data_IF_630500445196
#
_entry.id   IF_630500445196
#
_cell.length_a   1.000
_cell.length_b   1.000
_cell.length_c   1.000
_cell.angle_alpha   90.00
_cell.angle_beta   90.00
_cell.angle_gamma   90.00
#
_symmetry.space_group_name_H-M   'P 1'
#
loop_
_entity.id
_entity.type
_entity.pdbx_description
1 polymer ?
#
# COMPACT_ATOMS: atom_id res chain seq x y z
N UNK A 1 25.04 5.76 -9.30
CA UNK A 1 23.80 4.52 -9.06
C UNK A 1 23.25 4.60 -10.58
N UNK A 2 23.30 3.56 -11.20
CA UNK A 2 21.94 3.24 -12.54
C UNK A 2 20.75 3.49 -11.94
N UNK A 3 20.16 4.75 -12.41
CA UNK A 3 18.94 4.83 -11.78
C UNK A 3 17.95 4.23 -12.88
N UNK A 4 18.83 3.23 -13.86
CA UNK A 4 17.51 2.43 -14.67
C UNK A 4 16.04 1.72 -14.25
N UNK A 5 15.25 1.89 -14.90
CA UNK A 5 14.19 1.59 -14.28
C UNK A 5 14.17 0.11 -14.59
N UNK A 6 13.55 -1.12 -13.81
CA UNK A 6 13.14 -1.99 -13.76
C UNK A 6 12.44 -2.12 -14.70
N UNK A 7 12.94 -3.62 -15.88
CA UNK A 7 11.85 -4.25 -17.03
C UNK A 7 10.64 -4.78 -16.07
N UNK A 8 9.89 -5.57 -16.53
CA UNK A 8 8.93 -6.05 -16.09
C UNK A 8 9.16 -7.62 -15.81
N UNK A 9 10.37 -7.87 -16.35
CA UNK A 9 11.08 -9.29 -16.31
C UNK A 9 12.13 -9.19 -15.27
N UNK A 10 12.44 -8.30 -15.00
CA UNK A 10 13.36 -7.94 -13.61
C UNK A 10 12.44 -7.67 -12.42
N UNK A 11 11.18 -7.15 -12.36
CA UNK A 11 10.56 -7.11 -11.15
C UNK A 11 9.82 -8.38 -11.04
N UNK A 12 9.30 -9.60 -11.93
CA UNK A 12 8.93 -11.00 -12.09
C UNK A 12 10.06 -11.69 -11.37
N UNK A 13 11.65 -11.57 -11.66
CA UNK A 13 12.37 -11.98 -11.35
C UNK A 13 12.75 -12.13 -9.44
N UNK A 14 12.50 -10.56 -9.15
CA UNK A 14 12.73 -10.08 -8.12
C UNK A 14 11.39 -10.73 -7.22
N UNK A 15 10.53 -10.62 -7.77
CA UNK A 15 9.44 -11.05 -6.89
C UNK A 15 9.09 -12.63 -6.73
N UNK A 16 9.67 -13.37 -7.57
CA UNK A 16 10.00 -15.07 -7.59
C UNK A 16 10.77 -15.00 -6.67
N UNK A 17 12.49 -14.72 -6.43
CA UNK A 17 13.06 -14.99 -5.55
C UNK A 17 13.11 -14.86 -3.97
N UNK A 18 12.41 -13.84 -3.49
CA UNK A 18 11.62 -13.33 -2.21
C UNK A 18 10.98 -14.34 -2.02
N UNK A 19 10.37 -15.45 -2.44
CA UNK A 19 9.83 -16.78 -1.32
C UNK A 19 11.39 -17.77 -1.38
N UNK A 20 11.85 -17.86 -2.67
CA UNK A 20 13.23 -18.51 -2.60
C UNK A 20 14.24 -18.34 -1.22
N UNK A 21 14.37 -17.22 -1.11
CA UNK A 21 14.86 -17.05 0.56
C UNK A 21 14.52 -17.83 1.58
N UNK A 22 13.39 -19.22 1.71
CA UNK A 22 13.09 -19.88 2.43
C UNK A 22 14.52 -20.67 3.01
N UNK A 23 15.17 -19.83 3.90
CA UNK A 23 15.34 -21.11 5.43
C UNK A 23 16.07 -19.97 6.48
N UNK A 24 16.89 -19.30 6.13
CA UNK A 24 17.71 -18.53 6.62
C UNK A 24 18.45 -16.93 6.56
N UNK A 25 18.39 -16.72 5.63
CA UNK A 25 18.32 -15.07 4.81
C UNK A 25 17.58 -13.97 4.97
N UNK A 26 17.18 -12.80 5.38
CA UNK A 26 16.92 -11.90 5.84
C UNK A 26 16.86 -11.71 3.70
N UNK A 27 15.83 -11.14 3.34
CA UNK A 27 15.61 -10.85 1.92
C UNK A 27 16.92 -9.27 1.99
N UNK A 28 18.43 -9.59 1.32
CA UNK A 28 19.70 -8.76 1.23
C UNK A 28 19.13 -7.70 0.58
N UNK A 29 19.54 -6.65 2.54
CA UNK A 29 19.01 -5.15 2.37
C UNK A 29 19.23 -4.56 1.06
N UNK A 30 19.99 -4.49 0.09
CA UNK A 30 20.38 -3.98 -1.23
C UNK A 30 19.20 -4.08 -1.96
N UNK A 31 18.40 -5.59 -2.30
CA UNK A 31 17.65 -5.82 -3.08
C UNK A 31 16.43 -5.29 -2.16
N UNK A 32 16.17 -5.02 -1.28
CA UNK A 32 15.10 -4.19 -0.38
C UNK A 32 15.28 -2.74 -1.09
N UNK A 33 16.40 -2.52 -0.81
CA UNK A 33 16.50 -0.58 -0.50
C UNK A 33 16.77 -0.60 -2.85
N UNK A 34 16.83 -1.58 -3.24
CA UNK A 34 17.02 -1.56 -4.81
C UNK A 34 15.58 -1.02 -5.18
N UNK A 35 14.61 -2.26 -4.44
CA UNK A 35 12.70 -2.03 -4.65
C UNK A 35 12.53 -0.96 -4.55
N UNK A 36 12.71 -0.55 -2.80
CA UNK A 36 11.63 0.56 -2.68
C UNK A 36 12.54 1.84 -4.08
N UNK A 37 13.77 2.48 -4.28
CA UNK A 37 13.99 3.31 -5.03
C UNK A 37 12.86 2.23 -6.36
N UNK A 38 12.96 1.71 -7.19
CA UNK A 38 11.68 1.59 -8.21
C UNK A 38 10.53 1.80 -8.02
N UNK A 39 10.23 1.50 -6.34
CA UNK A 39 9.01 1.95 -6.32
C UNK A 39 8.31 3.36 -5.58
N UNK A 40 9.52 3.87 -5.46
CA UNK A 40 9.57 5.41 -5.54
C UNK A 40 9.60 6.08 -6.73
N UNK A 41 10.12 5.52 -7.80
CA UNK A 41 10.20 5.98 -9.14
C UNK A 41 8.80 5.44 -10.37
N UNK A 42 8.22 4.66 -10.14
CA UNK A 42 7.14 3.77 -10.62
C UNK A 42 5.97 4.16 -10.42
N UNK A 43 5.79 3.39 -8.77
CA UNK A 43 4.69 3.92 -8.26
C UNK A 43 4.25 5.08 -7.68
N UNK A 44 5.34 5.65 -7.18
CA UNK A 44 4.64 7.33 -6.27
C UNK A 44 3.89 7.86 -6.87
N UNK A 45 4.38 8.26 -8.15
CA UNK A 45 3.91 9.20 -8.84
C UNK A 45 2.18 9.27 -9.37
N UNK A 46 2.00 7.70 -9.67
CA UNK A 46 0.82 7.07 -10.26
C UNK A 46 -0.56 6.69 -8.53
N UNK A 47 0.21 6.39 -7.69
CA UNK A 47 -0.65 6.46 -6.25
C UNK A 47 -0.58 7.59 -5.70
N UNK A 48 0.22 8.75 -5.72
CA UNK A 48 0.21 10.06 -5.71
C UNK A 48 -0.95 10.68 -6.16
N UNK A 49 -0.92 10.68 -7.74
CA UNK A 49 -1.88 11.15 -8.73
C UNK A 49 -3.56 10.53 -8.10
N UNK A 50 -3.61 9.29 -8.29
CA UNK A 50 -4.62 8.47 -7.73
C UNK A 50 -5.42 9.01 -6.18
N UNK A 51 -5.08 9.09 -5.12
CA UNK A 51 -5.02 9.36 -3.85
C UNK A 51 -5.58 11.05 -4.06
N UNK A 52 -5.01 11.63 -4.32
CA UNK A 52 -5.40 12.76 -4.75
C UNK A 52 -6.79 13.12 -5.27
N UNK A 53 -6.51 12.93 -6.26
CA UNK A 53 -7.69 12.92 -7.36
C UNK A 53 -9.32 12.27 -6.17
N UNK A 54 -8.79 11.01 -5.41
CA UNK A 54 -10.17 10.39 -4.95
C UNK A 54 -10.13 10.71 -3.48
N UNK A 55 -9.01 11.47 -2.59
CA UNK A 55 -9.20 11.27 -1.67
C UNK A 55 -9.06 12.90 -1.32
N UNK A 56 -8.44 13.64 -2.23
CA UNK A 56 -7.94 15.34 -1.69
C UNK A 56 -6.64 15.02 -1.26
N UNK A 57 -6.10 13.79 -0.64
CA UNK A 57 -4.81 13.70 0.17
C UNK A 57 -3.43 13.64 -0.44
N UNK A 58 -2.54 14.61 -0.39
CA UNK A 58 -1.15 14.45 -0.23
C UNK A 58 -0.43 13.17 0.29
N UNK A 59 0.41 12.72 -0.47
CA UNK A 59 0.77 11.16 0.63
C UNK A 59 2.77 11.85 0.02
N UNK A 60 3.31 11.30 0.70
CA UNK A 60 4.97 11.11 0.80
C UNK A 60 5.28 9.87 -0.05
N UNK A 61 6.31 9.77 -1.06
CA UNK A 61 7.00 8.94 -1.88
C UNK A 61 7.33 7.35 -1.05
N UNK A 62 8.17 8.15 -0.17
CA UNK A 62 9.25 7.04 0.47
C UNK A 62 7.93 6.53 1.60
N UNK A 63 6.82 6.90 1.82
CA UNK A 63 6.04 5.94 2.57
C UNK A 63 5.09 5.23 1.87
N UNK A 64 4.53 5.56 0.45
CA UNK A 64 3.99 4.74 -0.72
C UNK A 64 5.10 4.00 -0.77
N UNK A 65 6.56 4.12 -1.23
CA UNK A 65 7.08 3.15 -1.42
C UNK A 65 7.57 1.31 -0.30
N UNK A 66 7.27 2.38 0.88
CA UNK A 66 7.31 1.33 2.24
C UNK A 66 5.84 0.48 1.92
N UNK A 67 5.05 1.16 1.88
CA UNK A 67 3.46 -0.01 1.85
C UNK A 67 3.67 -0.55 0.76
N UNK A 68 4.49 -0.22 -0.36
CA UNK A 68 4.61 -1.03 -2.09
C UNK A 68 5.25 -2.42 -1.35
N UNK A 69 6.08 -2.32 0.02
CA UNK A 69 7.28 -3.33 -0.02
C UNK A 69 6.56 -4.22 0.95
N UNK A 70 5.44 -3.89 1.55
CA UNK A 70 4.91 -4.81 2.54
C UNK A 70 3.69 -5.01 1.94
N UNK A 71 2.68 -4.32 1.24
CA UNK A 71 2.09 -4.98 -0.16
C UNK A 71 2.78 -6.74 -0.83
N UNK A 72 3.94 -6.21 -1.17
CA UNK A 72 4.48 -7.10 -2.15
C UNK A 72 5.10 -8.22 -1.56
N UNK A 73 5.77 -8.32 0.11
CA UNK A 73 5.81 -9.26 1.22
C UNK A 73 4.69 -9.90 1.40
N UNK A 74 3.44 -9.14 2.15
CA UNK A 74 2.13 -9.91 1.87
C UNK A 74 1.64 -10.99 1.01
N UNK A 75 1.54 -10.21 -0.47
CA UNK A 75 1.40 -11.41 -1.37
C UNK A 75 2.21 -12.31 -2.05
N UNK A 76 3.69 -12.09 -1.76
CA UNK A 76 4.25 -13.34 -2.38
C UNK A 76 3.82 -14.60 -1.32
N UNK A 77 3.27 -14.65 -0.33
CA UNK A 77 2.79 -15.79 0.39
C UNK A 77 1.01 -15.62 0.28
N UNK A 78 0.79 -14.80 -0.47
CA UNK A 78 -0.94 -14.43 -0.77
C UNK A 78 -1.41 -15.37 -1.98
N UNK A 79 -2.73 -15.43 -1.97
CA UNK A 79 -3.67 -15.55 -3.38
C UNK A 79 -2.86 -15.06 -4.51
N UNK A 80 -2.76 -13.97 -5.00
CA UNK A 80 -2.63 -13.12 -5.39
C UNK A 80 -1.32 -13.09 -6.50
N UNK A 81 -0.49 -13.34 -5.51
CA UNK A 81 1.07 -14.34 -6.37
C UNK A 81 0.62 -14.35 -7.47
N UNK A 82 -0.03 -15.35 -8.18
CA UNK A 82 0.29 -16.22 -9.91
C UNK A 82 -0.11 -15.03 -10.42
N UNK A 83 -1.04 -13.94 -10.21
CA UNK A 83 -1.71 -12.23 -10.80
C UNK A 83 -0.10 -11.63 -11.11
N UNK A 84 0.50 -11.52 -9.87
CA UNK A 84 1.65 -10.43 -9.86
C UNK A 84 2.61 -11.42 -11.19
N UNK A 85 2.67 -12.43 -11.03
CA UNK A 85 3.65 -13.39 -12.12
C UNK A 85 3.62 -13.21 -13.64
N UNK A 86 1.83 -13.53 -13.94
CA UNK A 86 1.68 -13.71 -14.85
C UNK A 86 1.08 -12.23 -15.57
N UNK A 87 0.35 -11.22 -15.13
CA UNK A 87 -0.29 -9.82 -15.92
C UNK A 87 0.99 -9.38 -16.85
N UNK A 88 0.37 -8.45 -17.51
CA UNK A 88 0.99 -7.97 -18.63
C UNK A 88 1.62 -6.62 -18.11
N UNK A 89 1.11 -6.25 -17.09
CA UNK A 89 0.81 -4.68 -16.52
C UNK A 89 1.59 -5.32 -15.00
N UNK A 90 2.93 -5.79 -14.68
CA UNK A 90 2.49 -6.01 -13.01
C UNK A 90 2.91 -5.30 -12.16
N UNK A 91 3.11 -3.98 -12.69
CA UNK A 91 3.63 -2.81 -11.72
C UNK A 91 2.13 -2.12 -11.78
N UNK A 92 1.22 -2.24 -12.40
CA UNK A 92 0.06 -1.76 -12.75
C UNK A 92 -1.24 -2.34 -11.71
N UNK A 93 -0.41 -3.62 -11.60
CA UNK A 93 -1.43 -4.44 -10.57
C UNK A 93 -0.73 -4.11 -8.99
N UNK A 94 0.62 -4.08 -9.00
CA UNK A 94 0.90 -3.13 -7.89
C UNK A 94 0.39 -1.66 -7.29
N UNK A 95 0.32 -1.18 -8.42
CA UNK A 95 -0.32 0.54 -7.85
C UNK A 95 -1.48 0.13 -7.15
N UNK A 96 -2.08 -1.10 -8.39
CA UNK A 96 -3.52 -1.22 -7.74
C UNK A 96 -4.15 -1.21 -6.20
N UNK A 97 -3.40 -2.51 -5.78
CA UNK A 97 -2.65 -3.06 -4.58
C UNK A 97 -2.74 -1.85 -3.80
N UNK A 98 -1.75 -0.96 -3.62
CA UNK A 98 -1.09 -0.21 -2.73
C UNK A 98 -2.11 1.13 -2.79
N UNK A 99 -2.54 1.26 -3.85
CA UNK A 99 -3.71 2.27 -3.67
C UNK A 99 -5.05 2.15 -2.91
N UNK A 100 -5.31 0.48 -2.99
CA UNK A 100 -6.74 0.20 -2.28
C UNK A 100 -6.21 -0.23 -1.08
N UNK A 101 -5.47 -0.23 -0.47
CA UNK A 101 -4.58 -0.65 1.00
C UNK A 101 -4.98 0.97 1.43
N UNK A 102 -4.03 1.74 1.03
CA UNK A 102 -3.83 3.01 1.27
C UNK A 102 -5.41 3.77 1.92
N UNK A 103 -6.18 3.56 0.45
CA UNK A 103 -7.13 3.99 0.98
C UNK A 103 -8.29 3.40 2.08
N UNK A 104 -8.31 2.08 2.22
CA UNK A 104 -8.81 1.09 3.20
C UNK A 104 -8.00 2.00 4.75
N UNK A 105 -6.86 2.06 4.78
CA UNK A 105 -6.73 2.71 6.02
C UNK A 105 -6.70 3.81 6.22
N UNK A 106 -7.02 5.00 5.42
CA UNK A 106 -7.52 6.13 5.35
C UNK A 106 -9.27 6.09 5.57
N UNK A 107 -9.82 5.29 5.04
CA UNK A 107 -11.12 5.16 5.51
C UNK A 107 -11.41 4.70 7.18
N UNK A 108 -10.44 3.72 7.31
CA UNK A 108 -10.67 3.22 8.36
C UNK A 108 -10.09 4.34 9.41
N UNK A 109 -9.24 4.85 9.73
CA UNK A 109 -8.85 6.33 9.87
C UNK A 109 -9.75 7.28 10.20
N UNK A 110 -10.46 7.72 9.15
CA UNK A 110 -11.82 8.40 9.39
C UNK A 110 -13.06 8.26 9.72
N UNK A 111 -13.45 6.86 9.85
CA UNK A 111 -14.20 6.02 10.27
C UNK A 111 -14.33 6.50 12.15
N UNK A 112 -13.23 5.79 12.38
CA UNK A 112 -13.05 5.92 14.03
C UNK A 112 -13.52 7.44 14.91
N UNK A 113 -13.21 8.32 14.11
CA UNK A 113 -13.02 9.38 14.89
C UNK A 113 -15.08 10.11 14.53
N UNK A 114 -15.68 9.97 13.56
CA UNK A 114 -16.84 9.57 13.16
C UNK A 114 -18.02 8.90 14.17
N UNK A 115 -17.64 7.53 14.18
CA UNK A 115 -18.33 6.84 14.84
C UNK A 115 -17.74 7.07 16.84
N UNK A 116 -16.84 7.60 16.93
CA UNK A 116 -16.97 7.96 18.74
C UNK A 116 -17.43 9.66 18.30
N UNK A 117 -17.42 10.01 18.07
CA UNK A 117 -18.11 11.78 17.63
C UNK A 117 -19.96 11.04 17.62
N UNK A 118 -20.19 10.25 16.90
CA UNK A 118 -21.82 9.63 16.81
C UNK A 118 -22.22 9.04 18.21
N UNK A 119 -21.19 7.95 18.62
CA UNK A 119 -22.07 8.00 19.78
C UNK A 119 -21.68 8.68 20.94
N UNK A 120 -20.59 9.92 20.80
CA UNK A 120 -20.50 10.93 22.28
C UNK A 120 -21.87 11.92 21.70
N UNK A 121 -22.29 11.93 20.76
CA UNK A 121 -23.63 12.43 20.46
C UNK A 121 -25.11 11.97 20.63
N UNK A 122 -24.79 10.58 20.48
CA UNK A 122 -26.12 9.75 21.25
C UNK A 122 -26.36 9.79 22.81
N UNK A 123 -25.02 9.32 23.30
CA UNK A 123 -24.93 9.92 24.65
C UNK A 123 -25.37 11.07 25.41
N UNK A 124 -25.00 12.36 24.79
CA UNK A 124 -25.51 13.50 25.08
C UNK A 124 -27.13 13.92 24.92
N UNK A 125 -27.47 13.22 23.70
CA UNK A 125 -28.76 13.18 23.48
C UNK A 125 -29.80 12.40 24.59
N UNK A 126 -29.61 11.24 24.98
CA UNK A 126 -29.60 10.57 26.34
C UNK A 126 -29.64 11.15 27.49
N UNK A 127 -28.87 12.20 27.43
CA UNK A 127 -28.40 12.53 28.73
C UNK A 127 -29.52 14.08 29.09
N UNK A 128 -29.88 14.45 27.89
CA UNK A 128 -30.43 15.51 28.19
C UNK A 128 -32.04 15.51 28.71
N UNK A 129 -32.41 15.86 30.19
CA UNK A 129 -33.66 15.85 30.65
C UNK A 129 -34.57 16.61 29.95
N UNK A 130 -35.73 15.67 29.98
CA UNK A 130 -36.73 15.74 28.96
C UNK A 130 -37.19 17.28 29.43
N UNK A 131 -37.37 18.06 29.16
CA UNK A 131 -38.26 19.39 29.54
C UNK A 131 -39.99 18.82 28.95
N UNK A 132 -40.22 18.93 29.84
CA UNK A 132 -41.73 19.58 29.65
C UNK A 132 -42.83 18.14 30.97
#
# INVERSE_FOLDING_TARGET
MDTTLWSDDQFRSFFAALRDHSCFAEPDDAQRDAFLVQARLRLAPEVQRRLLTDLGATTDAQGIARVAWEALEDEAWGKRRSWLLVSTEPWGVLVDLVTRQIRESYRASVRRPRAKALKELARASDDAPGGA
#
